data_IF_681568916015
#
_entry.id   IF_681568916015
#
_cell.length_a   1.000
_cell.length_b   1.000
_cell.length_c   1.000
_cell.angle_alpha   90.00
_cell.angle_beta   90.00
_cell.angle_gamma   90.00
#
_symmetry.space_group_name_H-M   'P 1'
#
loop_
_entity.id
_entity.type
_entity.pdbx_description
1 polymer ?
#
# COMPACT_ATOMS: atom_id res chain seq x y z
N UNK A 1 33.06 -68.92 27.85
CA UNK A 1 32.49 -67.45 28.47
C UNK A 1 32.90 -66.72 29.31
N UNK A 2 33.56 -66.00 29.44
CA UNK A 2 34.29 -65.14 30.47
C UNK A 2 34.27 -63.81 30.01
N UNK A 3 33.31 -62.52 30.51
CA UNK A 3 33.23 -60.82 29.37
C UNK A 3 34.69 -60.65 29.82
N UNK A 4 34.80 -59.58 29.16
CA UNK A 4 36.14 -58.70 29.19
C UNK A 4 35.64 -57.23 29.30
N UNK A 5 35.78 -56.66 30.18
CA UNK A 5 35.16 -55.74 30.60
C UNK A 5 36.87 -54.52 30.26
N UNK A 6 36.90 -53.88 29.43
CA UNK A 6 38.04 -52.91 28.72
C UNK A 6 37.27 -52.19 29.50
N UNK A 7 37.96 -50.97 30.25
CA UNK A 7 37.88 -49.75 30.95
C UNK A 7 38.72 -48.90 29.92
N UNK A 8 38.11 -47.88 28.97
CA UNK A 8 38.82 -47.08 27.65
C UNK A 8 39.55 -46.11 28.96
N UNK A 9 40.69 -45.28 28.89
CA UNK A 9 40.96 -44.42 29.60
C UNK A 9 39.94 -42.83 28.93
N UNK A 10 39.61 -42.59 29.92
CA UNK A 10 39.56 -40.99 29.58
C UNK A 10 40.38 -39.74 29.27
N UNK A 11 41.45 -40.07 28.37
CA UNK A 11 42.84 -39.23 27.73
C UNK A 11 42.32 -39.26 26.39
N UNK A 12 41.34 -39.73 25.71
CA UNK A 12 41.28 -38.94 24.11
C UNK A 12 40.09 -38.94 23.83
N UNK A 13 39.57 -37.89 24.53
CA UNK A 13 38.17 -37.15 24.92
C UNK A 13 39.02 -36.08 24.69
N UNK A 14 39.76 -35.48 25.02
CA UNK A 14 40.78 -34.03 25.45
C UNK A 14 41.04 -33.55 24.00
N UNK A 15 41.58 -34.51 23.08
CA UNK A 15 42.54 -34.08 22.01
C UNK A 15 41.33 -33.90 20.84
N UNK A 16 39.94 -34.68 20.56
CA UNK A 16 38.72 -34.02 19.65
C UNK A 16 38.32 -32.73 19.97
N UNK A 17 38.04 -32.32 21.50
CA UNK A 17 37.41 -30.81 21.79
C UNK A 17 38.39 -30.10 21.70
N UNK A 18 40.09 -30.05 21.45
CA UNK A 18 40.51 -28.60 21.12
C UNK A 18 40.81 -28.38 19.67
N UNK A 19 39.92 -29.28 18.92
CA UNK A 19 39.91 -29.04 17.37
C UNK A 19 38.74 -28.33 17.05
N UNK A 20 37.36 -28.04 17.85
CA UNK A 20 36.48 -28.01 17.96
C UNK A 20 36.71 -26.68 18.56
N UNK A 21 37.51 -26.11 19.04
CA UNK A 21 37.39 -24.19 19.92
C UNK A 21 38.35 -23.02 18.77
N UNK A 22 38.63 -23.53 17.50
CA UNK A 22 39.49 -22.62 16.72
C UNK A 22 38.70 -22.70 15.18
N UNK A 23 37.74 -23.49 14.89
CA UNK A 23 37.04 -23.24 14.02
C UNK A 23 35.73 -22.60 13.84
N UNK A 24 35.99 -21.24 12.92
CA UNK A 24 34.87 -20.12 13.39
C UNK A 24 35.26 -18.24 12.38
N UNK A 25 36.97 -18.09 12.82
CA UNK A 25 36.89 -17.00 12.21
C UNK A 25 37.93 -16.50 11.85
N UNK A 26 38.11 -17.29 10.78
CA UNK A 26 39.51 -17.31 9.36
C UNK A 26 39.20 -16.88 8.33
N UNK A 27 37.61 -16.80 7.97
CA UNK A 27 36.94 -16.57 6.14
C UNK A 27 35.85 -15.73 6.74
N UNK A 28 36.28 -14.22 7.74
CA UNK A 28 35.06 -13.43 6.95
C UNK A 28 36.13 -12.34 6.27
N UNK A 29 35.08 -12.64 4.60
CA UNK A 29 35.85 -11.91 3.51
C UNK A 29 35.54 -10.79 4.42
N UNK A 30 36.49 -9.86 4.03
CA UNK A 30 36.65 -8.34 4.22
C UNK A 30 35.48 -7.25 3.86
N UNK A 31 34.47 -7.09 4.57
CA UNK A 31 33.54 -5.59 4.50
C UNK A 31 33.54 -5.12 3.21
N UNK A 32 32.41 -5.33 1.71
CA UNK A 32 32.77 -4.93 0.69
C UNK A 32 31.59 -3.65 0.88
N UNK A 33 32.15 -2.85 -0.15
CA UNK A 33 31.36 -1.75 -0.48
C UNK A 33 30.92 -1.54 -2.21
N UNK A 34 29.69 -1.49 -2.40
CA UNK A 34 29.59 -1.64 -3.86
C UNK A 34 28.92 -0.42 -4.15
N UNK A 35 29.45 -0.01 -5.42
CA UNK A 35 28.87 1.48 -6.16
C UNK A 35 27.86 0.91 -7.43
N UNK A 36 26.67 1.68 -7.83
CA UNK A 36 26.11 1.64 -8.77
C UNK A 36 26.62 1.33 -10.15
N UNK A 37 26.94 0.29 -11.05
CA UNK A 37 27.28 0.62 -12.14
C UNK A 37 26.18 1.64 -12.76
N UNK A 38 26.80 2.37 -14.09
CA UNK A 38 26.01 3.32 -14.87
C UNK A 38 24.54 2.54 -15.62
N UNK A 39 23.86 2.82 -15.25
CA UNK A 39 22.12 2.64 -15.12
C UNK A 39 21.78 3.58 -15.99
N UNK A 40 21.11 3.35 -17.32
CA UNK A 40 20.33 3.39 -18.03
C UNK A 40 18.67 3.21 -17.90
N UNK A 41 17.94 3.42 -17.79
CA UNK A 41 16.33 3.43 -17.21
C UNK A 41 15.66 1.97 -18.12
N UNK A 42 16.51 1.90 -19.09
CA UNK A 42 15.71 0.88 -20.10
C UNK A 42 16.68 -0.70 -19.66
N UNK A 43 17.64 -0.48 -18.96
CA UNK A 43 18.25 -1.56 -18.35
C UNK A 43 17.66 -2.99 -17.81
N UNK A 44 18.51 -3.76 -18.48
CA UNK A 44 17.41 -5.18 -17.47
C UNK A 44 18.16 -5.54 -16.13
N UNK A 45 18.53 -5.46 -15.48
CA UNK A 45 19.28 -5.56 -14.26
C UNK A 45 19.89 -4.45 -13.94
N UNK A 46 19.89 -4.34 -12.13
CA UNK A 46 20.87 -3.24 -12.07
C UNK A 46 22.40 -4.30 -11.54
N UNK A 47 23.42 -3.49 -11.77
CA UNK A 47 25.07 -4.42 -11.78
C UNK A 47 25.81 -3.04 -10.44
N UNK A 48 25.91 -3.77 -10.00
CA UNK A 48 27.06 -3.11 -8.45
C UNK A 48 28.36 -3.90 -8.67
N UNK A 49 29.51 -2.82 -9.41
CA UNK A 49 31.04 -2.80 -8.60
C UNK A 49 31.44 -2.35 -7.10
N UNK A 50 31.94 -3.91 -6.79
CA UNK A 50 32.65 -4.34 -5.56
C UNK A 50 34.01 -4.30 -5.23
N UNK A 51 34.31 -3.23 -4.35
CA UNK A 51 35.89 -3.40 -3.76
C UNK A 51 35.14 -3.98 -2.04
N UNK A 52 36.78 -4.45 -1.39
CA UNK A 52 37.12 -4.40 -0.62
C UNK A 52 37.15 -3.06 0.28
N UNK A 53 36.08 -3.11 1.36
CA UNK A 53 36.33 -2.05 2.47
C UNK A 53 37.45 -2.24 3.68
N UNK A 54 38.10 -1.15 3.71
CA UNK A 54 38.47 -1.33 4.98
C UNK A 54 37.98 -0.04 6.25
N UNK A 55 37.70 -1.01 7.26
CA UNK A 55 36.90 -0.58 8.56
C UNK A 55 37.45 0.69 8.83
N UNK A 56 38.45 0.74 8.43
CA UNK A 56 39.14 2.08 9.67
C UNK A 56 38.85 3.49 8.70
N UNK A 57 38.14 3.33 7.53
CA UNK A 57 38.16 4.43 6.72
C UNK A 57 36.52 4.94 7.17
N UNK A 58 36.40 6.01 7.79
CA UNK A 58 35.46 6.99 7.85
C UNK A 58 34.53 7.34 6.62
N UNK A 59 34.21 6.27 5.78
CA UNK A 59 33.32 6.47 4.54
C UNK A 59 32.10 8.11 4.76
N UNK A 60 32.87 8.83 3.93
CA UNK A 60 31.78 10.14 4.41
C UNK A 60 30.62 9.77 2.99
N UNK A 61 29.11 9.82 3.65
CA UNK A 61 28.56 10.18 2.94
C UNK A 61 27.79 11.35 2.20
N UNK A 62 27.51 11.44 0.76
CA UNK A 62 27.23 12.59 0.05
C UNK A 62 25.90 12.97 0.69
N UNK A 63 26.02 14.38 1.22
CA UNK A 63 24.20 15.09 1.43
C UNK A 63 23.51 14.96 -0.13
N UNK A 64 22.83 14.29 -0.05
CA UNK A 64 21.57 13.53 -1.16
C UNK A 64 20.05 14.73 -1.14
N UNK A 65 19.80 15.29 -1.77
CA UNK A 65 18.75 16.24 -1.71
C UNK A 65 17.35 15.69 -1.98
N UNK A 66 16.54 15.12 -1.27
CA UNK A 66 15.90 14.44 -1.08
C UNK A 66 14.13 15.14 -2.18
N UNK A 67 14.14 16.09 -2.22
CA UNK A 67 13.02 17.00 -2.65
C UNK A 67 13.38 17.19 -3.89
N UNK A 68 14.77 17.20 -4.39
CA UNK A 68 15.45 17.11 -5.89
C UNK A 68 14.98 15.57 -6.51
N UNK A 69 14.89 14.67 -5.93
CA UNK A 69 14.35 13.22 -6.10
C UNK A 69 12.84 12.81 -6.14
N UNK A 70 12.25 13.34 -5.28
CA UNK A 70 10.74 13.62 -5.42
C UNK A 70 10.73 14.14 -6.59
N UNK A 71 11.00 16.00 -7.35
CA UNK A 71 10.61 16.27 -8.16
C UNK A 71 11.00 15.48 -9.24
N UNK A 72 12.06 15.33 -9.61
CA UNK A 72 12.32 14.10 -10.66
C UNK A 72 11.13 12.98 -10.70
N UNK A 73 10.93 12.56 -9.38
CA UNK A 73 9.64 10.95 -9.72
C UNK A 73 8.93 11.62 -10.25
N UNK A 74 8.13 12.88 -9.87
CA UNK A 74 6.61 13.79 -10.36
C UNK A 74 6.97 13.65 -11.72
N UNK A 75 8.29 14.38 -12.43
CA UNK A 75 8.06 14.70 -13.51
C UNK A 75 8.37 13.42 -14.51
N UNK A 76 8.78 12.55 -14.07
CA UNK A 76 9.04 11.28 -14.74
C UNK A 76 7.21 10.42 -14.68
N UNK A 77 6.76 10.64 -13.68
CA UNK A 77 5.44 9.88 -13.89
C UNK A 77 4.23 10.51 -14.32
N UNK A 78 4.61 12.49 -14.45
CA UNK A 78 4.03 12.99 -15.61
C UNK A 78 4.54 12.65 -17.06
N UNK A 79 5.30 12.51 -17.15
CA UNK A 79 5.93 12.13 -18.59
C UNK A 79 5.27 11.12 -18.65
N UNK A 80 5.23 9.76 -17.99
CA UNK A 80 4.38 8.95 -18.47
C UNK A 80 2.85 9.02 -19.05
N UNK A 81 2.28 9.61 -17.64
CA UNK A 81 0.57 9.95 -18.01
C UNK A 81 0.74 10.53 -19.23
N UNK A 82 1.54 11.67 -19.78
CA UNK A 82 1.37 12.70 -21.03
C UNK A 82 1.86 11.54 -22.28
N UNK A 83 2.62 10.52 -21.79
CA UNK A 83 3.05 9.51 -23.34
C UNK A 83 1.55 8.51 -23.36
N UNK A 84 0.36 8.42 -22.60
CA UNK A 84 -0.13 7.52 -22.43
C UNK A 84 -2.00 8.70 -22.21
N UNK A 85 -1.42 9.68 -22.37
CA UNK A 85 -2.91 10.48 -22.39
C UNK A 85 -3.21 10.65 -21.11
N UNK A 86 -3.16 10.17 -19.93
CA UNK A 86 -3.61 10.55 -18.68
C UNK A 86 -3.24 11.74 -18.11
N UNK A 87 -3.97 12.65 -17.28
CA UNK A 87 -4.22 13.97 -17.15
C UNK A 87 -2.85 13.94 -15.60
N UNK A 88 -1.90 14.92 -16.39
CA UNK A 88 -0.78 15.01 -15.53
C UNK A 88 -1.48 15.55 -13.69
N UNK A 89 -0.27 14.84 -12.81
CA UNK A 89 -1.26 15.53 -11.42
C UNK A 89 0.09 16.20 -10.27
N UNK A 90 -0.19 16.61 -9.51
CA UNK A 90 0.42 17.01 -8.71
C UNK A 90 0.95 16.39 -7.25
N UNK A 91 1.67 16.83 -6.18
CA UNK A 91 2.30 16.11 -5.22
C UNK A 91 1.06 16.74 -4.00
N UNK A 92 1.09 15.54 -3.47
CA UNK A 92 -0.20 15.38 -2.25
C UNK A 92 0.79 16.31 -1.15
N UNK A 93 0.14 16.08 -0.03
CA UNK A 93 -0.12 16.59 1.22
C UNK A 93 0.79 15.51 2.45
N UNK A 94 0.43 14.39 2.35
CA UNK A 94 0.16 12.97 2.82
C UNK A 94 2.09 12.89 3.08
N UNK A 95 1.97 12.93 4.37
CA UNK A 95 3.96 12.53 5.17
C UNK A 95 3.60 10.69 4.99
N UNK A 96 2.34 9.78 4.62
CA UNK A 96 2.14 9.10 4.87
C UNK A 96 3.23 7.92 3.82
N UNK A 97 3.20 8.52 2.42
CA UNK A 97 4.48 7.33 1.28
C UNK A 97 5.77 7.84 2.09
N UNK A 98 5.76 9.00 2.64
CA UNK A 98 7.49 9.09 3.06
C UNK A 98 7.34 7.90 4.33
N UNK A 99 6.59 8.15 5.51
CA UNK A 99 6.81 7.31 6.68
C UNK A 99 6.67 5.98 6.22
N UNK A 100 5.91 5.75 5.18
CA UNK A 100 5.95 3.96 4.70
C UNK A 100 7.49 3.48 3.86
N UNK A 101 8.01 4.63 3.52
CA UNK A 101 9.40 4.37 3.03
C UNK A 101 10.49 3.90 3.67
N UNK A 102 10.70 5.01 5.03
CA UNK A 102 11.43 4.83 6.03
C UNK A 102 11.24 3.73 6.73
N UNK A 103 9.99 3.17 7.01
CA UNK A 103 9.87 1.65 7.80
C UNK A 103 10.14 0.64 6.69
N UNK A 104 9.94 0.58 5.65
CA UNK A 104 10.81 -0.69 4.71
C UNK A 104 11.95 -0.52 4.60
N UNK A 105 12.80 0.43 4.63
CA UNK A 105 14.19 0.54 4.58
C UNK A 105 14.88 -0.58 6.17
N UNK A 106 14.01 0.07 7.29
CA UNK A 106 14.33 -1.23 8.46
C UNK A 106 14.78 -2.56 8.12
N UNK A 107 13.97 -2.98 7.20
CA UNK A 107 14.07 -4.62 6.79
C UNK A 107 14.69 -4.74 5.26
N UNK A 108 14.88 -3.57 4.03
CA UNK A 108 15.60 -3.21 3.08
C UNK A 108 14.73 -4.20 2.11
N UNK A 109 13.30 -4.68 2.29
CA UNK A 109 12.54 -5.52 1.49
C UNK A 109 10.89 -4.56 1.19
N UNK A 110 10.30 -5.01 0.11
CA UNK A 110 9.16 -4.39 -0.55
C UNK A 110 8.04 -5.16 0.29
N UNK A 111 7.23 -4.04 1.05
CA UNK A 111 5.86 -4.95 1.39
C UNK A 111 4.57 -3.63 1.52
N UNK A 112 3.35 -4.25 1.02
CA UNK A 112 2.12 -3.10 1.42
C UNK A 112 1.70 -3.17 2.61
N UNK A 113 2.43 -3.97 3.51
CA UNK A 113 1.98 -3.68 5.00
C UNK A 113 2.96 -2.99 5.94
N UNK A 114 2.05 -2.00 6.82
CA UNK A 114 3.11 -1.64 7.98
C UNK A 114 3.53 -2.62 9.10
N UNK A 115 4.11 -2.23 10.21
CA UNK A 115 4.69 -2.99 11.75
C UNK A 115 3.48 -3.29 12.53
N UNK A 116 2.59 -2.02 12.05
CA UNK A 116 1.13 -2.08 13.01
C UNK A 116 0.24 -3.02 12.30
N UNK A 117 0.53 -3.66 11.33
CA UNK A 117 -0.40 -4.86 10.28
C UNK A 117 -1.49 -3.91 9.52
N UNK A 118 -1.25 -2.53 9.45
CA UNK A 118 -1.72 -1.50 8.46
C UNK A 118 -1.41 -1.64 6.93
N UNK A 119 -2.83 -1.92 5.99
CA UNK A 119 -3.23 -1.95 4.26
C UNK A 119 -2.42 0.04 4.03
N UNK A 120 -2.18 -0.07 2.87
CA UNK A 120 -2.03 1.14 2.61
C UNK A 120 -3.21 2.44 2.99
N UNK A 121 -4.60 2.14 2.55
CA UNK A 121 -5.61 2.71 2.81
C UNK A 121 -6.21 3.23 4.18
N UNK A 122 -5.68 2.30 5.22
CA UNK A 122 -5.80 1.98 6.83
C UNK A 122 -5.12 3.55 7.36
N UNK A 123 -3.45 3.14 6.73
CA UNK A 123 -2.45 4.08 7.47
C UNK A 123 -2.49 5.70 7.01
N UNK A 124 -3.61 5.19 5.58
CA UNK A 124 -4.05 7.19 5.31
C UNK A 124 -4.87 7.73 5.52
N UNK A 125 -6.08 6.93 5.89
CA UNK A 125 -7.22 7.30 6.94
C UNK A 125 -6.48 7.70 8.26
N UNK A 126 -5.94 6.78 8.73
CA UNK A 126 -5.22 7.31 10.45
C UNK A 126 -4.59 8.31 10.43
N UNK A 127 -3.93 8.35 9.25
CA UNK A 127 -3.28 9.88 9.46
C UNK A 127 -4.29 11.08 8.94
N UNK A 128 -4.91 11.35 8.74
CA UNK A 128 -5.70 12.12 8.49
C UNK A 128 -6.39 12.34 6.57
N UNK A 129 -6.16 11.14 6.10
CA UNK A 129 -5.95 11.36 4.82
C UNK A 129 -7.83 10.96 4.55
N UNK A 130 -8.11 11.85 3.03
CA UNK A 130 -9.38 11.73 3.13
C UNK A 130 -9.98 11.15 1.48
N UNK A 131 -8.97 11.58 0.36
CA UNK A 131 -9.46 10.99 -0.64
C UNK A 131 -9.55 9.26 -0.60
N UNK A 132 -9.41 8.67 -2.29
CA UNK A 132 -9.35 7.27 -2.37
C UNK A 132 -7.83 7.26 -2.64
N UNK A 133 -7.21 5.96 -2.49
CA UNK A 133 -5.87 5.84 -2.47
C UNK A 133 -5.15 4.46 -3.17
N UNK A 134 -4.34 4.80 -4.19
CA UNK A 134 -3.91 3.30 -4.66
C UNK A 134 -2.01 3.69 -4.35
N UNK A 135 -1.20 2.54 -3.50
CA UNK A 135 0.30 2.63 -3.42
C UNK A 135 0.86 1.73 -4.19
N UNK A 136 1.53 1.78 -5.14
CA UNK A 136 2.80 1.20 -5.61
C UNK A 136 4.07 1.47 -4.98
N UNK A 137 4.95 0.43 -4.59
CA UNK A 137 6.09 -0.06 -3.75
C UNK A 137 6.99 -0.38 -4.28
N UNK A 138 8.71 0.17 -4.09
CA UNK A 138 9.87 -1.00 -4.14
C UNK A 138 10.92 -0.77 -3.14
N UNK A 139 11.27 -1.36 -3.15
CA UNK A 139 12.88 -1.79 -2.02
C UNK A 139 14.07 -2.29 -3.24
N UNK A 140 14.77 -1.55 -3.57
CA UNK A 140 16.29 -1.88 -4.67
C UNK A 140 17.29 -1.72 -3.38
N UNK A 141 18.14 -3.09 -3.51
CA UNK A 141 19.13 -3.48 -2.52
C UNK A 141 18.65 -4.84 -1.49
N UNK A 142 19.77 -5.12 -0.73
CA UNK A 142 19.64 -6.14 0.06
C UNK A 142 20.11 -5.75 1.48
N UNK A 143 19.78 -6.21 2.53
CA UNK A 143 20.40 -5.97 3.51
C UNK A 143 21.91 -6.49 4.01
N UNK A 144 22.85 -7.79 3.01
CA UNK A 144 23.95 -8.03 3.27
C UNK A 144 25.31 -7.26 2.95
N UNK A 145 24.96 -6.71 1.64
CA UNK A 145 25.85 -5.88 0.71
C UNK A 145 25.66 -4.18 1.41
N UNK A 146 26.41 -3.98 1.73
CA UNK A 146 26.92 -2.41 2.03
C UNK A 146 26.90 -1.48 0.00
N UNK A 147 26.36 -0.46 -0.15
CA UNK A 147 25.89 0.33 -1.03
C UNK A 147 26.54 1.52 -0.93
N UNK A 148 26.97 2.00 -1.75
CA UNK A 148 27.95 3.58 -1.42
C UNK A 148 26.45 4.69 -2.63
N UNK A 149 25.65 5.09 -2.01
CA UNK A 149 24.93 5.96 -3.31
C UNK A 149 25.30 7.29 -3.34
N UNK A 150 25.32 7.67 -4.66
CA UNK A 150 25.39 9.58 -4.86
C UNK A 150 23.76 10.10 -5.19
N UNK A 151 23.46 11.26 -5.25
CA UNK A 151 22.31 11.45 -5.92
C UNK A 151 22.57 10.74 -7.15
N UNK A 152 23.45 10.96 -8.18
CA UNK A 152 23.48 10.47 -9.09
C UNK A 152 22.82 9.62 -9.46
N UNK A 153 23.26 8.30 -8.64
CA UNK A 153 23.23 7.00 -8.64
C UNK A 153 21.35 7.08 -8.19
N UNK A 154 20.71 7.38 -7.19
CA UNK A 154 19.27 7.78 -6.62
C UNK A 154 18.73 7.84 -8.17
N UNK A 155 19.08 8.82 -8.54
CA UNK A 155 18.48 9.69 -9.49
C UNK A 155 18.29 8.20 -10.99
N UNK A 156 19.26 7.50 -11.10
CA UNK A 156 19.02 6.70 -12.27
C UNK A 156 18.17 5.21 -11.64
N UNK A 157 18.41 4.69 -10.18
CA UNK A 157 17.71 4.34 -10.28
C UNK A 157 15.89 4.89 -10.09
N UNK A 158 15.53 5.77 -9.59
CA UNK A 158 14.27 6.34 -9.54
C UNK A 158 13.34 6.20 -11.04
N UNK A 159 14.87 6.88 -12.51
CA UNK A 159 14.27 6.64 -13.85
C UNK A 159 14.38 5.08 -14.37
N UNK A 160 15.03 4.33 -13.65
CA UNK A 160 15.06 2.97 -13.93
C UNK A 160 13.59 2.13 -13.22
N UNK A 161 13.47 2.18 -11.99
CA UNK A 161 12.31 1.95 -11.43
C UNK A 161 10.90 2.24 -11.92
N UNK A 162 11.02 3.87 -11.91
CA UNK A 162 9.50 4.33 -12.89
C UNK A 162 9.45 3.41 -14.23
N UNK A 163 10.27 3.07 -15.40
CA UNK A 163 10.34 2.26 -16.45
C UNK A 163 10.00 0.90 -15.85
N UNK A 164 10.63 0.58 -15.45
CA UNK A 164 10.42 -0.77 -15.01
C UNK A 164 8.58 -1.03 -14.58
N UNK A 165 8.61 -0.49 -13.37
CA UNK A 165 6.52 -0.18 -13.40
C UNK A 165 5.94 0.04 -14.37
N UNK A 166 6.20 0.76 -15.16
CA UNK A 166 5.18 1.32 -16.93
C UNK A 166 5.00 0.80 -17.54
N UNK A 167 6.61 0.05 -17.98
CA UNK A 167 6.81 -0.80 -19.50
C UNK A 167 6.97 -2.36 -19.01
N UNK A 168 7.43 -2.67 -18.11
CA UNK A 168 8.16 -3.73 -17.26
C UNK A 168 7.80 -4.88 -15.79
N UNK A 169 6.36 -4.43 -16.24
CA UNK A 169 5.59 -4.70 -14.79
C UNK A 169 4.80 -5.71 -15.06
N UNK A 170 5.52 -6.77 -15.92
CA UNK A 170 4.99 -8.46 -16.09
C UNK A 170 5.25 -9.15 -14.81
N UNK A 171 5.33 -8.74 -13.90
CA UNK A 171 5.76 -9.54 -12.30
C UNK A 171 4.47 -9.40 -11.59
N UNK A 172 4.01 -8.00 -11.47
CA UNK A 172 3.10 -7.48 -10.80
C UNK A 172 1.70 -7.63 -11.57
N UNK A 173 1.78 -8.41 -12.94
CA UNK A 173 0.25 -8.17 -14.04
C UNK A 173 -0.21 -6.68 -14.19
N UNK A 174 1.03 -5.68 -14.61
CA UNK A 174 1.05 -4.96 -14.92
C UNK A 174 0.12 -3.76 -13.91
N UNK A 175 -0.17 -3.91 -12.61
CA UNK A 175 -0.80 -3.49 -11.95
C UNK A 175 -0.37 -2.06 -11.60
N UNK A 176 1.16 -1.77 -10.80
CA UNK A 176 2.09 -0.78 -11.23
C UNK A 176 1.69 -0.12 -12.21
N UNK A 177 1.87 -0.31 -13.35
CA UNK A 177 1.40 0.34 -14.79
C UNK A 177 0.32 1.08 -14.51
N UNK A 178 -0.91 0.16 -14.62
CA UNK A 178 -2.28 0.62 -14.75
C UNK A 178 -2.74 1.95 -13.21
N UNK A 179 -1.69 1.78 -12.18
CA UNK A 179 -1.86 2.75 -11.00
C UNK A 179 -1.57 4.41 -11.49
N UNK A 180 -0.24 3.98 -12.38
CA UNK A 180 0.56 5.16 -12.62
C UNK A 180 -0.71 6.13 -13.57
N UNK A 181 -1.00 5.35 -14.71
CA UNK A 181 -1.79 5.90 -15.67
C UNK A 181 -3.19 5.78 -15.60
N UNK A 182 -3.65 5.67 -14.43
CA UNK A 182 -5.23 5.93 -13.76
C UNK A 182 -5.40 7.02 -14.05
N UNK A 183 -6.63 7.36 -15.02
CA UNK A 183 -7.02 8.70 -15.28
C UNK A 183 -7.86 9.47 -13.95
N UNK A 184 -7.57 8.78 -13.13
CA UNK A 184 -8.92 9.50 -11.60
C UNK A 184 -7.77 10.26 -11.14
N UNK A 185 -6.43 9.79 -11.24
CA UNK A 185 -5.56 10.58 -10.26
C UNK A 185 -5.55 11.81 -10.10
N UNK A 186 -5.05 12.73 -9.30
CA UNK A 186 -5.12 13.81 -9.20
C UNK A 186 -3.90 15.09 -8.55
N UNK A 187 -3.12 13.48 -7.48
CA UNK A 187 -2.02 13.73 -6.79
C UNK A 187 -1.44 12.07 -6.82
N UNK A 188 -0.24 12.69 -6.54
CA UNK A 188 0.62 11.43 -5.66
C UNK A 188 1.03 12.36 -4.69
N UNK A 189 1.63 11.05 -3.57
CA UNK A 189 2.71 11.43 -2.73
C UNK A 189 3.45 10.66 -2.80
N UNK A 190 4.96 11.17 -2.70
CA UNK A 190 6.23 10.50 -3.25
C UNK A 190 7.11 9.91 -1.49
N UNK A 191 7.48 8.53 -1.46
CA UNK A 191 8.27 8.41 -0.39
C UNK A 191 9.68 7.99 -0.83
N UNK A 192 10.69 8.75 -0.43
CA UNK A 192 12.19 8.30 -0.69
C UNK A 192 13.29 8.12 0.25
N UNK A 193 13.79 6.74 0.70
CA UNK A 193 14.10 7.17 1.80
C UNK A 193 16.08 6.10 1.44
N UNK A 194 16.93 5.91 2.17
CA UNK A 194 17.98 5.17 1.46
C UNK A 194 18.60 5.04 3.05
N UNK A 195 19.40 4.04 2.90
CA UNK A 195 20.34 3.22 3.64
C UNK A 195 21.81 3.39 3.33
N UNK A 196 22.50 2.73 3.70
CA UNK A 196 23.91 1.97 2.86
C UNK A 196 23.49 0.64 2.53
N UNK A 197 22.28 0.26 2.37
CA UNK A 197 22.27 -1.29 1.91
C UNK A 197 20.97 -1.20 1.04
N UNK A 198 19.91 -0.59 1.20
CA UNK A 198 19.17 -0.31 -0.12
C UNK A 198 18.03 1.39 0.00
N UNK A 199 17.78 1.41 -0.74
CA UNK A 199 16.78 2.65 -1.44
C UNK A 199 15.08 2.07 -1.52
N UNK A 200 14.55 2.89 -1.27
CA UNK A 200 12.89 2.65 -1.21
C UNK A 200 11.94 3.85 -1.49
N UNK A 201 11.38 2.88 -2.80
CA UNK A 201 10.42 3.82 -3.54
C UNK A 201 9.12 3.77 -3.20
N UNK A 202 8.27 4.63 -2.47
CA UNK A 202 6.86 4.67 -2.14
C UNK A 202 6.15 5.80 -3.21
N UNK A 203 4.93 5.53 -4.19
CA UNK A 203 3.95 6.36 -4.39
C UNK A 203 2.85 5.96 -4.22
N UNK A 204 2.14 6.60 -3.71
CA UNK A 204 1.08 7.17 -2.96
C UNK A 204 -0.30 7.51 -3.33
N UNK A 205 -0.52 6.95 -5.11
CA UNK A 205 -1.48 8.25 -5.76
C UNK A 205 -2.97 8.05 -5.13
N UNK A 206 -3.54 9.68 -5.26
CA UNK A 206 -4.37 9.92 -4.79
C UNK A 206 -5.50 10.83 -5.57
N UNK A 207 -6.75 10.26 -5.46
CA UNK A 207 -8.38 10.81 -5.76
C UNK A 207 -8.60 12.01 -4.69
N UNK A 208 -8.76 12.73 -4.96
CA UNK A 208 -9.15 14.24 -3.68
C UNK A 208 -10.10 14.79 -4.20
N UNK A 209 -11.31 14.26 -4.77
CA UNK A 209 -12.40 15.04 -5.45
C UNK A 209 -13.69 15.55 -3.99
N UNK A 210 -13.46 15.34 -3.07
CA UNK A 210 -14.60 15.49 -2.15
C UNK A 210 -13.98 16.51 -0.97
N UNK A 211 -14.76 17.86 -1.18
CA UNK A 211 -14.96 18.69 -0.01
C UNK A 211 -15.66 18.12 1.26
N UNK A 212 -15.04 17.39 2.01
CA UNK A 212 -16.06 16.55 3.62
C UNK A 212 -17.15 17.65 4.57
N UNK A 213 -18.16 17.47 4.34
CA UNK A 213 -18.53 18.29 5.57
C UNK A 213 -19.24 17.47 6.37
N UNK A 214 -18.86 16.27 6.20
CA UNK A 214 -18.75 14.69 6.96
C UNK A 214 -18.07 13.47 6.54
N UNK A 215 -16.74 13.43 7.38
CA UNK A 215 -16.63 12.15 6.73
C UNK A 215 -17.38 11.00 7.32
N UNK A 216 -16.86 9.86 6.60
CA UNK A 216 -17.59 8.70 6.90
C UNK A 216 -17.53 8.28 8.03
N UNK A 217 -18.58 8.10 8.98
CA UNK A 217 -18.32 7.67 10.42
C UNK A 217 -19.43 6.57 10.67
N UNK A 218 -19.25 5.54 11.50
CA UNK A 218 -20.38 4.65 12.01
C UNK A 218 -20.27 5.16 13.88
N UNK A 219 -21.49 5.08 13.86
CA UNK A 219 -21.60 6.10 15.44
C UNK A 219 -21.71 4.69 16.62
N UNK A 220 -21.85 4.75 17.98
CA UNK A 220 -21.92 3.81 18.87
C UNK A 220 -23.53 3.03 18.54
N UNK A 221 -24.31 3.98 18.06
CA UNK A 221 -25.97 3.29 17.83
C UNK A 221 -25.82 2.93 16.19
N UNK A 222 -24.89 2.18 15.70
CA UNK A 222 -24.14 1.42 14.58
C UNK A 222 -25.35 2.55 13.11
N UNK A 223 -25.41 4.04 13.46
CA UNK A 223 -25.74 4.77 12.30
C UNK A 223 -24.28 5.26 11.36
N UNK A 224 -24.64 4.55 10.21
CA UNK A 224 -23.34 5.38 9.37
C UNK A 224 -24.07 6.31 8.51
N UNK A 225 -22.96 7.76 8.26
CA UNK A 225 -23.32 8.88 8.26
C UNK A 225 -21.93 9.28 6.97
N UNK A 226 -22.27 9.46 5.85
CA UNK A 226 -21.07 10.71 5.33
C UNK A 226 -22.50 12.07 4.53
N UNK A 227 -21.52 13.21 4.09
CA UNK A 227 -22.10 13.86 3.62
C UNK A 227 -20.49 14.65 2.67
N UNK A 228 -20.83 15.35 1.85
CA UNK A 228 -19.44 16.43 1.25
C UNK A 228 -20.45 16.65 0.21
N UNK A 229 -19.12 17.12 -0.73
CA UNK A 229 -19.29 17.87 -2.12
C UNK A 229 -18.20 17.55 -3.27
N UNK A 230 -18.47 17.67 -4.29
CA UNK A 230 -17.58 17.57 -5.55
C UNK A 230 -18.08 18.54 -6.58
N UNK A 231 -16.96 19.13 -6.86
CA UNK A 231 -16.91 20.45 -7.46
C UNK A 231 -16.44 19.89 -9.29
N UNK A 232 -17.88 18.82 -9.29
CA UNK A 232 -18.12 18.50 -11.15
C UNK A 232 -19.74 18.16 -10.60
N UNK A 233 -20.60 17.78 -11.69
CA UNK A 233 -21.57 17.14 -11.62
C UNK A 233 -21.45 15.52 -12.02
N UNK A 234 -21.97 14.84 -11.52
CA UNK A 234 -21.93 13.67 -10.91
C UNK A 234 -23.03 12.59 -10.26
N UNK A 235 -23.50 11.35 -10.44
CA UNK A 235 -24.38 11.16 -10.17
C UNK A 235 -23.37 9.94 -8.99
N UNK A 236 -24.13 10.00 -7.48
CA UNK A 236 -23.68 8.95 -6.67
C UNK A 236 -24.17 7.68 -6.65
N UNK A 237 -23.61 7.07 -7.28
CA UNK A 237 -24.56 5.58 -7.62
C UNK A 237 -24.94 4.51 -6.16
N UNK A 238 -23.74 4.26 -5.41
CA UNK A 238 -23.63 3.35 -4.46
C UNK A 238 -22.10 3.95 -3.50
N UNK A 239 -22.53 3.07 -2.82
CA UNK A 239 -21.29 3.06 -1.70
C UNK A 239 -21.06 1.37 -1.67
N UNK A 240 -19.57 0.81 -1.03
CA UNK A 240 -19.28 -0.37 -0.77
C UNK A 240 -19.12 -0.29 0.55
N UNK A 241 -18.72 -1.09 1.41
CA UNK A 241 -18.21 -1.09 2.37
C UNK A 241 -17.76 -2.85 2.41
N UNK A 242 -16.17 -2.43 2.23
CA UNK A 242 -14.81 -3.37 2.46
C UNK A 242 -14.66 -3.46 4.56
N UNK A 243 -14.52 -4.82 4.45
CA UNK A 243 -14.25 -5.05 6.46
C UNK A 243 -12.98 -5.86 6.50
N UNK A 244 -12.14 -5.24 7.45
CA UNK A 244 -10.91 -5.56 7.73
C UNK A 244 -10.83 -6.04 9.25
N UNK A 245 -10.44 -7.00 9.85
CA UNK A 245 -10.13 -7.48 11.34
C UNK A 245 -9.38 -6.43 11.39
N UNK A 246 -9.47 -6.40 13.65
CA UNK A 246 -8.33 -4.77 13.81
C UNK A 246 -7.00 -5.40 13.50
N UNK A 247 -6.35 -4.66 12.63
CA UNK A 247 -4.59 -4.87 12.25
C UNK A 247 -3.84 -4.91 13.50
N UNK A 248 -3.12 -6.33 13.38
CA UNK A 248 -2.42 -6.43 14.27
C UNK A 248 -0.74 -6.36 13.97
N UNK A 249 0.01 -5.89 15.48
CA UNK A 249 1.73 -5.84 15.01
C UNK A 249 1.82 -6.53 14.90
N UNK A 250 3.14 -6.73 13.32
CA UNK A 250 3.88 -7.62 12.91
C UNK A 250 5.40 -7.33 12.98
N UNK A 251 5.93 -8.60 12.89
CA UNK A 251 7.08 -8.54 12.79
C UNK A 251 7.87 -8.46 11.43
N UNK A 252 9.51 -8.38 11.31
CA UNK A 252 10.04 -7.98 10.74
C UNK A 252 9.37 -9.16 9.33
N UNK A 253 10.12 -10.36 9.69
CA UNK A 253 9.84 -11.35 9.08
C UNK A 253 8.78 -11.67 8.72
N UNK A 254 7.02 -11.77 9.27
CA UNK A 254 6.24 -11.44 8.62
C UNK A 254 6.02 -10.46 7.30
N UNK A 255 6.40 -9.13 7.43
CA UNK A 255 6.83 -7.77 6.54
C UNK A 255 7.46 -8.94 5.59
N UNK A 256 8.40 -9.84 5.23
CA UNK A 256 9.15 -9.78 4.35
C UNK A 256 8.54 -11.03 3.79
N UNK A 257 7.97 -11.96 4.41
CA UNK A 257 6.91 -12.75 3.14
C UNK A 257 5.55 -12.07 3.23
N UNK A 258 5.46 -11.07 3.38
CA UNK A 258 4.04 -10.99 3.02
C UNK A 258 3.63 -10.71 1.48
N UNK A 259 2.24 -10.88 1.33
CA UNK A 259 1.84 -10.24 -0.69
C UNK A 259 2.52 -9.46 -1.51
N UNK A 260 2.82 -9.52 -2.50
CA UNK A 260 3.09 -8.69 -3.21
C UNK A 260 2.26 -8.08 -4.02
N UNK A 261 0.86 -8.10 -2.90
CA UNK A 261 -0.50 -7.50 -3.17
C UNK A 261 -1.40 -6.81 -2.64
N UNK A 262 -1.98 -6.31 -2.28
CA UNK A 262 -3.08 -6.13 -1.16
C UNK A 262 -4.09 -5.63 -1.94
N UNK A 263 -5.11 -5.62 -1.13
CA UNK A 263 -6.59 -5.47 -1.24
C UNK A 263 -7.54 -5.15 -0.29
N UNK A 264 -8.82 -4.20 -0.64
CA UNK A 264 -9.96 -3.78 0.43
C UNK A 264 -10.45 -5.33 1.24
N UNK A 265 -10.61 -4.81 2.21
CA UNK A 265 -10.95 -6.34 3.38
C UNK A 265 -10.22 -7.04 3.25
N UNK A 266 -10.63 -8.20 4.04
CA UNK A 266 -10.04 -9.31 4.64
C UNK A 266 -9.48 -10.49 3.73
N UNK A 267 -10.00 -10.38 2.13
CA UNK A 267 -9.42 -10.84 1.14
C UNK A 267 -8.08 -11.34 1.07
N UNK A 268 -7.02 -9.87 1.29
CA UNK A 268 -5.76 -9.62 1.15
C UNK A 268 -5.14 -9.58 3.06
N UNK A 269 -4.52 -10.61 3.11
CA UNK A 269 -4.19 -10.71 4.73
C UNK A 269 -2.17 -10.44 4.75
N UNK A 270 -1.87 -10.18 5.71
CA UNK A 270 -0.30 -10.70 5.36
C UNK A 270 0.10 -11.58 5.07
N UNK A 271 -0.55 -12.86 5.14
CA UNK A 271 -0.20 -13.82 4.84
C UNK A 271 -0.47 -14.42 3.47
N UNK A 272 -1.65 -14.45 2.84
CA UNK A 272 -1.99 -14.94 1.51
C UNK A 272 -3.44 -13.88 0.89
N UNK A 273 -3.13 -12.87 -0.46
CA UNK A 273 -4.54 -13.11 -0.78
C UNK A 273 -5.35 -14.11 -1.77
N UNK A 274 -7.17 -13.93 -1.84
CA UNK A 274 -8.06 -14.50 -1.98
C UNK A 274 -8.22 -14.13 -3.59
N UNK A 275 -8.50 -14.59 -4.83
CA UNK A 275 -9.11 -14.37 -5.58
C UNK A 275 -10.56 -13.44 -4.95
N UNK A 276 -10.86 -12.41 -6.03
CA UNK A 276 -11.67 -11.32 -5.67
C UNK A 276 -12.19 -10.86 -4.12
N UNK A 277 -11.98 -9.64 -3.83
CA UNK A 277 -12.65 -8.66 -3.43
C UNK A 277 -14.15 -8.83 -3.55
N UNK A 278 -14.56 -8.33 -2.64
CA UNK A 278 -16.36 -8.84 -2.65
C UNK A 278 -16.53 -7.97 -1.45
N UNK A 279 -17.06 -6.30 -1.11
CA UNK A 279 -17.58 -5.78 -0.17
C UNK A 279 -18.55 -6.82 0.96
N UNK A 280 -18.35 -6.15 2.18
CA UNK A 280 -19.21 -6.99 2.69
C UNK A 280 -21.12 -6.74 3.13
N UNK A 281 -21.38 -5.46 2.13
CA UNK A 281 -22.10 -4.52 2.26
C UNK A 281 -22.35 -3.41 0.89
N UNK A 282 -23.49 -3.55 0.08
CA UNK A 282 -23.35 -1.83 -0.59
C UNK A 282 -24.61 -1.57 -0.42
N UNK A 283 -24.83 -0.19 0.07
CA UNK A 283 -25.68 0.82 0.18
C UNK A 283 -26.10 1.29 -0.86
N UNK A 284 -27.43 1.47 -1.20
CA UNK A 284 -27.87 1.70 -2.71
C UNK A 284 -29.17 3.14 -2.14
N UNK A 285 -29.29 3.55 -3.02
CA UNK A 285 -30.36 5.15 -2.79
C UNK A 285 -31.53 4.39 -3.03
N UNK A 286 -32.25 5.19 -2.42
CA UNK A 286 -33.58 4.79 -1.81
C UNK A 286 -34.93 5.34 -3.74
N UNK A 287 -34.74 4.54 -5.22
CA UNK A 287 -34.59 4.80 -6.41
C UNK A 287 -36.01 4.78 -6.93
N UNK A 288 -36.42 3.14 -6.57
CA UNK A 288 -37.12 2.50 -7.08
C UNK A 288 -38.46 2.25 -7.35
N UNK A 289 -39.09 2.83 -6.19
CA UNK A 289 -40.81 2.97 -5.75
C UNK A 289 -41.23 4.03 -4.62
N UNK A 290 -41.91 5.21 -5.07
CA UNK A 290 -42.60 5.84 -3.93
C UNK A 290 -43.10 5.04 -3.49
N UNK A 291 -43.88 4.10 -3.43
CA UNK A 291 -44.66 2.91 -2.88
C UNK A 291 -44.18 2.02 -1.91
N UNK A 292 -42.79 1.30 -2.17
CA UNK A 292 -42.69 0.84 -1.37
C UNK A 292 -41.25 1.17 -0.36
N UNK A 293 -41.12 0.73 1.25
CA UNK A 293 -40.03 1.21 2.02
C UNK A 293 -39.20 0.50 1.84
N UNK A 294 -38.08 1.21 2.16
CA UNK A 294 -36.47 0.68 2.23
C UNK A 294 -36.44 -0.70 2.75
N UNK A 295 -37.56 -1.23 3.96
CA UNK A 295 -37.16 -2.21 4.16
C UNK A 295 -37.83 -3.53 3.24
N UNK A 296 -38.68 -3.04 2.64
CA UNK A 296 -39.17 -4.24 1.14
C UNK A 296 -38.66 -4.60 0.39
N UNK A 297 -37.34 -2.74 -0.13
CA UNK A 297 -36.64 -2.92 -1.60
C UNK A 297 -35.71 -3.83 -1.16
N UNK A 298 -34.92 -3.51 0.42
CA UNK A 298 -33.97 -4.41 0.41
C UNK A 298 -34.20 -5.86 0.30
N UNK A 299 -35.28 -6.65 1.19
CA UNK A 299 -35.78 -7.46 0.80
C UNK A 299 -35.92 -8.20 -0.44
N UNK A 300 -36.39 -7.60 -1.11
CA UNK A 300 -35.96 -7.95 -2.90
C UNK A 300 -35.44 -8.37 -3.40
N UNK A 301 -33.90 -7.34 -2.89
CA UNK A 301 -32.83 -7.20 -3.91
C UNK A 301 -31.79 -7.88 -3.02
N UNK A 302 -31.86 -8.41 -2.21
CA UNK A 302 -30.80 -9.66 -1.23
C UNK A 302 -31.62 -10.89 -1.90
N UNK A 303 -32.48 -11.40 -2.40
CA UNK A 303 -33.06 -12.41 -2.86
C UNK A 303 -32.37 -12.99 -4.20
N UNK A 304 -31.48 -12.14 -4.90
CA UNK A 304 -30.79 -12.51 -6.06
C UNK A 304 -29.26 -11.76 -5.70
N UNK A 305 -28.77 -11.24 -4.58
CA UNK A 305 -27.64 -10.88 -4.42
C UNK A 305 -26.61 -11.52 -3.73
N UNK A 306 -25.65 -11.84 -3.75
CA UNK A 306 -24.17 -12.45 -2.85
C UNK A 306 -24.04 -11.95 -1.58
N UNK A 307 -24.61 -10.39 -1.99
CA UNK A 307 -23.71 -9.50 -0.88
C UNK A 307 -24.83 -8.86 -0.52
N UNK A 308 -24.79 -8.47 1.02
CA UNK A 308 -25.87 -7.82 1.59
C UNK A 308 -25.81 -6.30 0.94
N UNK A 309 -27.88 -6.23 0.29
CA UNK A 309 -28.03 -5.12 0.18
C UNK A 309 -28.45 -3.82 1.14
N UNK A 310 -27.98 -2.80 1.27
CA UNK A 310 -28.80 -2.17 2.07
C UNK A 310 -29.46 -1.21 1.33
N UNK A 311 -30.65 -0.45 1.58
CA UNK A 311 -31.08 0.86 1.08
C UNK A 311 -31.17 1.87 2.30
N UNK A 312 -30.27 2.97 1.56
CA UNK A 312 -30.10 4.16 2.05
C UNK A 312 -31.16 4.88 2.77
N UNK A 313 -31.63 4.94 3.94
CA UNK A 313 -32.88 5.66 4.65
C UNK A 313 -32.50 7.37 4.27
N UNK A 314 -31.69 7.49 4.33
CA UNK A 314 -31.39 9.26 3.64
C UNK A 314 -30.28 8.89 2.53
N UNK A 315 -31.10 9.19 1.32
CA UNK A 315 -29.85 9.47 0.22
C UNK A 315 -30.15 11.27 -0.94
N UNK A 316 -29.78 11.96 0.01
CA UNK A 316 -29.75 13.31 -0.43
C UNK A 316 -28.32 13.80 -1.54
N UNK A 317 -29.15 13.95 -2.67
CA UNK A 317 -28.30 14.36 -3.99
C UNK A 317 -28.88 15.98 -4.27
N UNK A 318 -27.91 16.83 -4.50
CA UNK A 318 -28.17 18.06 -4.46
C UNK A 318 -27.30 18.53 -6.28
N UNK A 319 -27.64 18.79 -7.42
CA UNK A 319 -27.16 19.04 -8.54
C UNK A 319 -26.75 20.89 -8.31
N UNK A 320 -25.64 21.24 -8.43
CA UNK A 320 -25.35 23.25 -8.73
C UNK A 320 -25.20 23.15 -10.49
N UNK A 321 -24.68 24.08 -10.66
CA UNK A 321 -24.10 24.52 -12.02
C UNK A 321 -23.26 23.90 -12.48
N UNK A 322 -22.01 23.15 -11.83
CA UNK A 322 -20.79 22.36 -11.86
C UNK A 322 -20.61 21.85 -10.67
N UNK A 323 -21.41 21.36 -9.45
CA UNK A 323 -21.11 20.31 -8.18
C UNK A 323 -22.01 19.52 -7.87
N UNK A 324 -21.66 18.31 -7.58
CA UNK A 324 -22.78 17.65 -6.75
C UNK A 324 -22.48 17.85 -5.18
N UNK A 325 -23.66 18.23 -4.38
CA UNK A 325 -23.46 17.57 -2.99
C UNK A 325 -24.07 16.84 -2.68
N UNK A 326 -24.08 15.98 -2.03
CA UNK A 326 -24.70 14.48 -1.30
C UNK A 326 -24.46 14.59 0.62
N UNK A 327 -25.43 13.86 0.99
CA UNK A 327 -26.14 13.31 2.12
C UNK A 327 -26.19 11.98 1.99
N UNK A 328 -25.79 11.06 2.75
CA UNK A 328 -26.07 9.56 2.85
C UNK A 328 -26.16 9.28 4.46
N UNK A 329 -27.03 8.38 4.85
CA UNK A 329 -27.54 8.05 6.12
C UNK A 329 -27.78 6.46 5.79
N UNK A 330 -27.10 5.46 6.66
CA UNK A 330 -28.05 4.36 6.99
C UNK A 330 -27.57 3.72 7.73
N UNK A 331 -28.74 2.68 8.92
CA UNK A 331 -28.30 1.52 9.89
C UNK A 331 -27.81 0.52 9.59
N UNK A 332 -26.69 0.61 10.34
CA UNK A 332 -25.52 -0.26 9.80
C UNK A 332 -25.59 -1.32 10.96
N UNK A 333 -26.69 -1.31 12.16
CA UNK A 333 -27.11 -2.44 13.03
C UNK A 333 -27.02 -3.78 12.39
N UNK A 334 -28.05 -4.26 11.26
CA UNK A 334 -27.20 -5.82 10.87
C UNK A 334 -26.05 -5.98 10.46
N UNK A 335 -25.63 -5.22 9.57
CA UNK A 335 -23.58 -5.09 9.27
C UNK A 335 -23.23 -5.32 10.48
N UNK A 336 -23.57 -5.03 11.44
CA UNK A 336 -22.11 -4.59 12.89
C UNK A 336 -22.42 -5.67 13.32
N UNK A 337 -23.67 -6.39 13.66
CA UNK A 337 -24.18 -7.78 14.51
C UNK A 337 -23.74 -8.71 13.60
N UNK A 338 -23.09 -8.76 12.55
CA UNK A 338 -22.61 -9.90 11.50
C UNK A 338 -21.05 -9.61 11.78
N UNK A 339 -20.45 -8.80 11.47
CA UNK A 339 -18.54 -7.87 11.31
C UNK A 339 -18.07 -7.68 12.81
N UNK A 340 -18.52 -6.74 13.81
CA UNK A 340 -18.29 -6.31 15.05
C UNK A 340 -17.45 -5.45 14.77
N UNK A 341 -16.18 -5.55 16.02
CA UNK A 341 -14.84 -4.33 15.96
C UNK A 341 -14.38 -4.93 14.79
N UNK A 342 -13.56 -3.90 14.10
CA UNK A 342 -12.72 -3.94 13.20
C UNK A 342 -12.43 -2.14 12.31
N UNK A 343 -11.92 -2.75 10.84
CA UNK A 343 -11.71 -1.92 10.18
C UNK A 343 -12.93 -1.58 8.91
N UNK A 344 -13.76 -0.72 8.76
CA UNK A 344 -14.79 -0.65 7.78
C UNK A 344 -14.33 0.20 6.35
N UNK A 345 -13.50 0.01 5.41
CA UNK A 345 -13.21 1.11 4.19
C UNK A 345 -14.97 1.01 3.42
N UNK A 346 -14.37 2.28 3.23
CA UNK A 346 -15.92 2.90 2.30
C UNK A 346 -15.17 3.30 0.91
N UNK A 347 -16.04 2.46 -0.17
CA UNK A 347 -15.79 3.04 -1.16
C UNK A 347 -17.06 3.91 -1.93
N UNK A 348 -16.93 5.12 -2.30
CA UNK A 348 -18.01 6.09 -2.84
C UNK A 348 -17.59 6.06 -4.26
N UNK A 349 -18.76 5.14 -5.22
CA UNK A 349 -18.70 5.28 -6.56
C UNK A 349 -19.67 6.08 -7.08
N UNK A 350 -19.34 7.41 -7.88
CA UNK A 350 -19.72 8.00 -8.92
C UNK A 350 -19.45 8.06 -10.17
N UNK A 351 -20.60 8.50 -10.88
CA UNK A 351 -20.23 8.77 -12.36
C UNK A 351 -19.86 9.93 -13.04
N UNK A 352 -19.29 10.73 -12.95
CA UNK A 352 -19.40 12.25 -13.46
C UNK A 352 -20.28 12.18 -14.99
N UNK A 353 -20.80 13.55 -15.14
CA UNK A 353 -21.54 13.70 -15.75
C UNK A 353 -21.25 13.40 -17.76
N UNK A 354 -21.68 12.62 -18.76
CA UNK A 354 -20.74 12.63 -20.05
C UNK A 354 -19.51 11.57 -19.44
N UNK A 355 -19.03 10.67 -18.84
CA UNK A 355 -18.35 9.89 -18.40
C UNK A 355 -19.28 8.72 -18.64
N UNK A 356 -18.46 7.52 -19.41
CA UNK A 356 -19.23 6.36 -19.55
C UNK A 356 -18.35 5.07 -18.22
N UNK A 357 -17.24 5.98 -17.63
CA UNK A 357 -16.84 5.36 -16.85
C UNK A 357 -17.10 5.65 -15.06
N UNK A 358 -17.53 4.87 -13.98
CA UNK A 358 -17.77 5.44 -12.71
C UNK A 358 -16.26 4.97 -12.35
N UNK A 359 -15.80 6.36 -11.06
CA UNK A 359 -14.84 6.25 -10.30
C UNK A 359 -14.90 6.06 -8.48
N UNK A 360 -14.45 5.81 -7.67
CA UNK A 360 -14.31 5.94 -6.86
C UNK A 360 -13.37 7.01 -6.11
N UNK A 361 -14.37 7.88 -5.20
CA UNK A 361 -14.58 9.14 -5.12
C UNK A 361 -13.57 9.10 -3.42
N UNK A 362 -13.40 8.22 -2.50
CA UNK A 362 -12.95 7.62 -1.58
C UNK A 362 -12.42 6.21 -1.32
N UNK A 363 -11.70 5.71 -0.63
CA UNK A 363 -11.20 4.79 -0.11
C UNK A 363 -11.17 5.00 1.76
N UNK A 364 -11.93 5.51 2.48
CA UNK A 364 -11.46 6.17 3.96
C UNK A 364 -11.91 4.64 5.04
N UNK A 365 -10.84 4.22 5.48
CA UNK A 365 -11.19 3.75 7.05
C UNK A 365 -11.88 4.14 8.15
N UNK A 366 -12.72 3.27 8.92
CA UNK A 366 -13.21 3.94 9.80
C UNK A 366 -12.93 2.91 10.61
N UNK A 367 -12.08 3.32 11.81
CA UNK A 367 -11.99 2.42 13.23
C UNK A 367 -12.52 1.69 14.27
N UNK A 368 -13.92 0.94 13.59
CA UNK A 368 -14.43 0.72 14.64
C UNK A 368 -13.93 -0.60 15.62
N UNK A 369 -12.98 -0.06 17.30
CA UNK A 369 -12.14 -0.91 18.01
C UNK A 369 -13.13 -1.16 19.03
#
# INVERSE_FOLDING_TARGET
MKTVYIVIPIVVLVLAASVFLFGGSYFQEPPQICYLAPLEKTSLDLYYDCEDFDTDTVLKLPEIDRDKLVTLSLELINEDRELYNSPAIELGESSTAQEHAEELLNICKTSYWSSNGMKPYMRYSASGGDGAINENVRVIGTPEIQKYWTEEAIEQIIAWNQYSMVERDEASEFRHSTNIIHPDHNYVNIGIAWSNFCVTIVHQFEDKYIEWSQLPIITLNYEFMLAGRVNFNSTIEQIDIFYDPIPMPLSDQELMTSPRTYGFGHVCSHIMCSDGSLPIATVLPNIENDNLGPDILEGILNQESNIPILIAHKWEVTHGEDFTTFSIEEDFSRLMNLTGKGVYTVLVWASPEGSDDGMVLTTISIFFL
#
